data_IF_931761347563
#
_entry.id   IF_931761347563
#
_cell.length_a   1.000
_cell.length_b   1.000
_cell.length_c   1.000
_cell.angle_alpha   90.00
_cell.angle_beta   90.00
_cell.angle_gamma   90.00
#
_symmetry.space_group_name_H-M   'P 1'
#
loop_
_entity.id
_entity.type
_entity.pdbx_description
1 polymer ?
#
# COMPACT_ATOMS: atom_id res chain seq x y z
N UNK A 1 7.32 -0.57 -13.74
CA UNK A 1 6.51 -1.25 -14.29
C UNK A 1 5.52 -1.72 -13.52
N UNK A 2 4.27 -1.71 -13.78
CA UNK A 2 3.46 -2.35 -12.57
C UNK A 2 2.53 -3.49 -13.27
N UNK A 3 2.71 -4.60 -12.09
CA UNK A 3 2.18 -5.66 -12.39
C UNK A 3 1.01 -6.42 -11.45
N UNK A 4 0.85 -7.14 -11.62
CA UNK A 4 -0.40 -8.18 -10.93
C UNK A 4 -1.49 -7.18 -10.56
N UNK A 5 -2.30 -6.62 -9.53
CA UNK A 5 -3.30 -6.17 -8.73
C UNK A 5 -3.26 -4.45 -9.10
N UNK A 6 -1.87 -4.17 -9.27
CA UNK A 6 -1.20 -2.63 -9.41
C UNK A 6 -1.68 -2.41 -10.74
N UNK A 7 -1.35 -3.43 -11.28
CA UNK A 7 -1.00 -3.04 -13.12
C UNK A 7 -2.46 -3.20 -13.23
N UNK A 8 -3.69 -4.01 -12.98
CA UNK A 8 -5.39 -3.97 -12.93
C UNK A 8 -6.33 -2.53 -12.14
N UNK A 9 -5.10 -1.69 -10.85
CA UNK A 9 -5.68 -0.77 -10.74
C UNK A 9 -5.33 0.57 -11.49
N UNK A 10 -4.47 0.02 -12.40
CA UNK A 10 -4.23 1.30 -13.19
C UNK A 10 -4.80 1.11 -14.31
N UNK A 11 -4.95 0.04 -14.73
CA UNK A 11 -5.87 -0.03 -16.20
C UNK A 11 -7.45 0.40 -15.64
N UNK A 12 -7.81 -0.17 -14.82
CA UNK A 12 -9.42 -0.20 -14.41
C UNK A 12 -9.38 1.49 -14.03
N UNK A 13 -9.42 2.28 -13.32
CA UNK A 13 -8.86 3.59 -12.83
C UNK A 13 -7.96 4.60 -13.25
N UNK A 14 -7.25 4.42 -13.67
CA UNK A 14 -6.17 5.31 -13.97
C UNK A 14 -5.82 5.56 -15.47
N UNK A 15 -5.55 4.62 -16.58
CA UNK A 15 -5.50 4.86 -17.58
C UNK A 15 -6.30 5.45 -18.54
N UNK A 16 -7.54 6.14 -17.84
CA UNK A 16 -8.70 6.50 -18.72
C UNK A 16 -8.24 8.41 -19.32
N UNK A 17 -7.78 8.62 -17.54
CA UNK A 17 -7.06 9.79 -18.08
C UNK A 17 -6.08 10.13 -17.07
N UNK A 18 -4.73 9.41 -17.20
CA UNK A 18 -3.75 9.35 -16.57
C UNK A 18 -2.89 10.86 -15.81
N UNK A 19 -3.31 11.95 -16.70
CA UNK A 19 -2.58 13.21 -16.08
C UNK A 19 -3.63 13.74 -15.09
N UNK A 20 -4.79 13.22 -15.39
CA UNK A 20 -5.56 14.27 -14.09
C UNK A 20 -5.07 13.47 -12.56
N UNK A 21 -3.96 12.63 -12.90
CA UNK A 21 -3.77 12.08 -11.69
C UNK A 21 -3.16 12.77 -10.76
N UNK A 22 -2.79 13.31 -9.54
CA UNK A 22 -1.62 14.16 -8.87
C UNK A 22 -0.74 12.62 -8.03
N UNK A 23 0.68 13.22 -8.27
CA UNK A 23 1.51 11.34 -8.50
C UNK A 23 1.14 10.77 -6.57
N UNK A 24 1.02 11.84 -5.61
CA UNK A 24 0.63 11.60 -4.45
C UNK A 24 -0.53 10.74 -4.27
N UNK A 25 -1.52 11.24 -5.22
CA UNK A 25 -2.72 10.49 -4.98
C UNK A 25 -2.95 9.05 -5.76
N UNK A 26 -2.63 9.53 -6.94
CA UNK A 26 -2.01 7.33 -7.78
C UNK A 26 -1.30 6.76 -6.36
N UNK A 27 -0.31 7.40 -5.57
CA UNK A 27 0.47 6.21 -4.76
C UNK A 27 -0.47 6.24 -3.85
N UNK A 28 -1.17 7.12 -2.74
CA UNK A 28 -2.00 6.54 -2.18
C UNK A 28 -3.43 5.59 -2.53
N UNK A 29 -3.92 5.50 -3.30
CA UNK A 29 -4.62 4.98 -3.81
C UNK A 29 -4.20 3.80 -4.44
N UNK A 30 -2.96 3.54 -5.18
CA UNK A 30 -2.51 2.10 -5.64
C UNK A 30 -2.35 1.45 -4.39
N UNK A 31 -2.00 1.97 -3.09
CA UNK A 31 -1.51 1.44 -1.74
C UNK A 31 -2.82 0.87 -1.37
N UNK A 32 -3.70 1.62 -1.34
CA UNK A 32 -5.26 1.15 -0.55
C UNK A 32 -5.61 0.16 -1.49
N UNK A 33 -5.41 -0.05 -3.23
CA UNK A 33 -6.00 -1.06 -3.46
C UNK A 33 -5.09 -2.40 -3.81
N UNK A 34 -3.95 -1.97 -3.65
CA UNK A 34 -3.09 -3.49 -3.17
C UNK A 34 -3.00 -4.43 -1.64
N UNK A 35 -3.51 -3.41 -1.02
CA UNK A 35 -3.11 -3.45 0.79
C UNK A 35 -4.53 -3.27 1.18
N UNK A 36 -4.62 -4.70 2.20
CA UNK A 36 -5.48 -4.59 3.40
C UNK A 36 -6.06 -2.99 4.01
N UNK A 37 -6.89 -2.16 4.60
CA UNK A 37 -7.25 -1.30 5.12
C UNK A 37 -6.37 -0.99 6.56
N UNK A 38 -6.47 -2.74 6.98
CA UNK A 38 -4.92 -2.73 8.47
C UNK A 38 -3.95 -2.84 8.25
N UNK A 39 -3.57 -2.97 7.00
CA UNK A 39 -1.89 -3.51 6.48
C UNK A 39 -0.84 -2.77 7.41
N UNK A 40 -1.43 -1.25 7.29
CA UNK A 40 -0.85 -0.58 8.37
C UNK A 40 -0.38 -0.94 9.67
N UNK A 41 -1.30 -1.40 10.56
CA UNK A 41 -1.46 -1.49 11.77
C UNK A 41 -0.96 -3.08 12.08
N UNK A 42 -0.97 -3.92 11.00
CA UNK A 42 -0.40 -5.38 11.28
C UNK A 42 0.91 -5.04 11.12
N UNK A 43 1.89 -4.53 10.62
CA UNK A 43 3.26 -4.11 9.89
C UNK A 43 3.66 -3.17 11.54
N UNK A 44 2.64 -2.23 12.15
CA UNK A 44 3.08 -1.92 13.39
C UNK A 44 3.58 -2.56 14.34
N UNK A 45 2.02 -3.53 14.15
CA UNK A 45 2.30 -4.61 15.31
C UNK A 45 3.30 -5.89 15.58
N UNK A 46 3.80 -5.82 13.82
CA UNK A 46 5.11 -6.25 13.99
C UNK A 46 6.18 -6.20 14.23
N UNK A 47 6.32 -4.63 13.97
CA UNK A 47 7.51 -4.22 14.70
C UNK A 47 7.31 -4.18 15.91
N UNK A 48 6.34 -3.80 16.77
CA UNK A 48 6.08 -3.87 18.03
C UNK A 48 6.85 -5.44 18.53
N UNK A 49 6.14 -5.96 18.30
CA UNK A 49 6.84 -7.57 18.47
C UNK A 49 8.37 -8.26 18.38
N UNK A 50 8.59 -7.46 17.47
CA UNK A 50 10.11 -7.86 17.18
C UNK A 50 10.79 -6.78 18.12
N UNK A 51 10.62 -5.67 18.95
CA UNK A 51 11.17 -5.00 19.75
C UNK A 51 11.01 -5.97 21.06
N UNK A 52 9.73 -6.11 21.52
CA UNK A 52 9.65 -6.96 22.46
C UNK A 52 10.04 -7.90 22.91
N UNK A 53 10.21 -8.84 22.04
CA UNK A 53 10.83 -9.90 21.81
C UNK A 53 12.65 -10.04 22.32
N UNK A 54 12.80 -8.97 22.54
CA UNK A 54 14.11 -8.33 22.37
C UNK A 54 14.59 -7.68 23.73
N UNK A 55 13.75 -7.98 24.17
CA UNK A 55 13.89 -7.30 25.77
C UNK A 55 14.01 -8.82 26.33
N UNK A 56 15.58 -9.31 26.65
CA UNK A 56 15.72 -10.50 27.57
C UNK A 56 15.08 -9.95 28.70
N UNK A 57 14.06 -10.50 29.73
CA UNK A 57 13.87 -10.49 30.75
C UNK A 57 14.97 -11.17 31.74
#
# INVERSE_FOLDING_TARGET
YLTGKAHEFYVREVSGNPYSWRLPEFFRELFNYCFPVDFRIKQRRKLLRCYQNNQKV
#
